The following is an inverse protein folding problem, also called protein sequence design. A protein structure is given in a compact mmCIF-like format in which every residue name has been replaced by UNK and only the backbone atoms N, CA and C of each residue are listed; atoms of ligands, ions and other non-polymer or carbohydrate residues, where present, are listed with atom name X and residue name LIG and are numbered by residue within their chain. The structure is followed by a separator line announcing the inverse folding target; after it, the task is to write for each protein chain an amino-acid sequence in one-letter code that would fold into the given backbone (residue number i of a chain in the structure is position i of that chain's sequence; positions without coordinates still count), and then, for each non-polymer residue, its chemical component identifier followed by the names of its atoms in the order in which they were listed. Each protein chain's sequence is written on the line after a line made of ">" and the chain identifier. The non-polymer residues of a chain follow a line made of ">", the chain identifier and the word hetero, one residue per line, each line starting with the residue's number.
data_IF_842175425617
#
_entry.id   IF_842175425617
#
_cell.length_a   1.000
_cell.length_b   1.000
_cell.length_c   1.000
_cell.angle_alpha   90.00
_cell.angle_beta   90.00
_cell.angle_gamma   90.00
#
_symmetry.space_group_name_H-M   'P 1'
#
loop_
_entity.id
_entity.type
_entity.pdbx_description
1 polymer ?
#
# COMPACT_ATOMS: atom_id res chain seq x y z
N UNK A 1 -26.73 -4.24 -1.70
CA UNK A 1 -25.61 -2.81 -1.76
C UNK A 1 -24.67 -3.28 -0.55
N UNK A 2 -25.31 -3.48 0.72
CA UNK A 2 -24.20 -3.60 1.74
C UNK A 2 -23.63 -4.92 1.86
N UNK A 3 -23.31 -5.92 0.90
CA UNK A 3 -22.80 -7.19 1.08
C UNK A 3 -21.74 -6.91 0.62
N UNK A 4 -21.77 -5.65 -1.13
CA UNK A 4 -20.37 -5.55 -2.15
C UNK A 4 -19.59 -4.40 -1.26
N UNK A 5 -19.73 -3.59 -0.21
CA UNK A 5 -18.99 -2.76 0.39
C UNK A 5 -18.29 -3.81 1.88
N UNK A 6 -19.13 -4.51 2.15
CA UNK A 6 -18.56 -5.74 2.46
C UNK A 6 -16.94 -6.26 2.64
N UNK A 7 -16.92 -6.95 1.32
CA UNK A 7 -16.13 -7.54 1.05
C UNK A 7 -14.88 -6.55 0.15
N UNK A 8 -15.32 -5.11 -0.20
CA UNK A 8 -14.01 -4.25 -0.26
C UNK A 8 -13.51 -4.31 0.69
N UNK A 9 -13.99 -3.65 1.85
CA UNK A 9 -12.80 -3.77 3.18
C UNK A 9 -12.34 -4.84 3.61
N UNK A 10 -13.12 -5.71 3.45
CA UNK A 10 -12.38 -7.45 3.95
C UNK A 10 -11.10 -7.45 2.93
N UNK A 11 -11.04 -6.78 1.83
CA UNK A 11 -9.74 -6.99 0.81
C UNK A 11 -8.54 -5.64 0.98
N UNK A 12 -9.80 -4.38 0.91
CA UNK A 12 -8.53 -3.17 1.83
C UNK A 12 -8.02 -3.62 3.27
N UNK A 13 -8.98 -4.36 4.34
CA UNK A 13 -8.18 -4.52 5.24
C UNK A 13 -6.53 -5.71 5.28
N UNK A 14 -6.67 -6.34 4.32
CA UNK A 14 -5.72 -8.11 4.15
C UNK A 14 -5.04 -7.24 3.52
N UNK A 15 -4.80 -6.46 2.79
CA UNK A 15 -3.95 -5.52 1.84
C UNK A 15 -3.28 -4.89 2.47
N UNK A 16 -3.73 -4.20 3.63
CA UNK A 16 -2.53 -3.19 4.72
C UNK A 16 -2.06 -4.55 5.94
N UNK A 17 -2.70 -5.69 6.05
CA UNK A 17 -2.43 -6.54 6.85
C UNK A 17 -1.09 -7.08 6.47
N UNK A 18 -0.95 -7.62 4.80
CA UNK A 18 0.08 -8.24 4.16
C UNK A 18 1.45 -7.31 4.16
N UNK A 19 0.90 -6.12 3.78
CA UNK A 19 2.13 -4.90 3.65
C UNK A 19 2.78 -5.06 4.93
N UNK A 20 2.15 -4.31 6.15
CA UNK A 20 2.26 -4.13 7.64
C UNK A 20 2.98 -5.28 7.75
N UNK A 21 2.76 -6.66 7.89
CA UNK A 21 3.69 -7.78 8.09
C UNK A 21 4.60 -8.36 7.17
N UNK A 22 4.75 -7.86 6.01
CA UNK A 22 5.99 -8.00 5.00
C UNK A 22 7.22 -7.26 5.74
N UNK A 23 8.46 -7.97 6.00
CA UNK A 23 9.71 -7.04 6.78
C UNK A 23 10.40 -6.01 5.87
N UNK A 24 10.31 -6.28 4.73
CA UNK A 24 10.59 -5.38 3.79
C UNK A 24 10.37 -3.91 3.72
N UNK A 25 8.98 -4.37 3.50
CA UNK A 25 7.84 -3.24 3.64
C UNK A 25 8.03 -2.51 5.08
N UNK A 26 7.37 -3.26 5.94
CA UNK A 26 7.51 -2.22 7.44
C UNK A 26 8.60 -2.03 7.90
N UNK A 27 10.03 -2.32 7.53
CA UNK A 27 11.55 -1.49 7.74
C UNK A 27 11.33 -0.32 7.32
N UNK A 28 11.28 0.20 5.72
CA UNK A 28 11.09 0.97 4.85
C UNK A 28 10.20 2.26 5.71
N UNK A 29 9.05 1.69 6.58
CA UNK A 29 7.93 2.68 6.96
C UNK A 29 8.55 2.72 7.91
N UNK A 30 8.51 2.05 8.90
CA UNK A 30 8.90 2.15 10.48
C UNK A 30 10.15 3.16 10.49
N UNK A 31 11.33 2.25 9.91
CA UNK A 31 13.03 2.80 10.42
C UNK A 31 13.03 4.50 9.86
N UNK A 32 13.09 5.42 10.71
CA UNK A 32 13.06 6.80 9.63
C UNK A 32 14.70 7.53 9.27
N UNK A 33 15.06 7.16 10.49
CA UNK A 33 16.80 7.95 10.89
C UNK A 33 17.64 6.40 10.36
N UNK A 34 17.99 6.36 9.60
CA UNK A 34 19.13 6.04 8.97
C UNK A 34 20.20 6.22 9.67
N UNK A 35 21.15 5.55 10.62
CA UNK A 35 21.94 5.98 11.29
C UNK A 35 23.24 6.64 10.42
N UNK A 36 24.32 7.50 11.21
CA UNK A 36 25.56 8.53 10.52
C UNK A 36 26.53 7.19 9.74
N UNK A 37 26.33 6.00 9.95
CA UNK A 37 27.05 4.63 10.15
C UNK A 37 26.36 4.52 7.98
N UNK A 38 25.61 4.43 7.71
CA UNK A 38 25.14 4.27 6.79
C UNK A 38 24.08 2.95 6.59
N UNK A 39 23.99 2.25 7.89
CA UNK A 39 23.57 0.51 8.32
C UNK A 39 22.12 0.78 6.63
N UNK A 40 22.08 -0.57 6.23
CA UNK A 40 21.25 -0.84 5.43
C UNK A 40 19.46 -1.10 6.20
N UNK A 41 19.00 0.12 5.81
CA UNK A 41 17.47 -0.51 6.48
C UNK A 41 17.01 -1.87 6.66
N UNK A 42 17.42 -2.74 5.47
CA UNK A 42 16.75 -4.16 5.66
C UNK A 42 17.66 -4.96 6.59
N UNK A 43 18.79 -4.40 7.43
CA UNK A 43 19.73 -4.77 8.22
C UNK A 43 18.95 -4.91 9.76
N UNK A 44 17.97 -3.76 10.01
CA UNK A 44 17.33 -3.20 11.14
C UNK A 44 16.94 -4.45 11.81
N UNK A 45 16.71 -4.33 13.14
CA UNK A 45 16.13 -5.57 13.71
C UNK A 45 14.34 -5.69 13.43
N UNK A 46 13.85 -7.01 13.01
CA UNK A 46 12.39 -7.31 13.20
C UNK A 46 11.28 -6.73 14.35
N UNK A 47 10.21 -5.99 14.00
CA UNK A 47 9.18 -5.36 14.95
C UNK A 47 8.50 -7.10 15.35
N UNK A 48 8.49 -6.96 16.76
CA UNK A 48 7.30 -7.59 17.35
C UNK A 48 6.23 -7.99 17.01
N UNK A 49 5.78 -6.54 16.94
CA UNK A 49 4.27 -6.54 16.11
C UNK A 49 3.91 -5.32 15.11
N UNK A 50 4.10 -5.50 14.14
CA UNK A 50 4.41 -4.18 13.03
C UNK A 50 2.89 -3.76 12.90
N UNK A 51 2.31 -4.79 12.70
CA UNK A 51 0.35 -3.99 12.49
C UNK A 51 0.05 -2.92 13.65
N UNK A 52 0.56 -3.10 15.13
CA UNK A 52 0.45 -2.47 16.03
C UNK A 52 1.01 -1.20 15.95
N UNK A 53 2.33 -1.67 15.45
CA UNK A 53 3.24 -0.24 15.24
C UNK A 53 2.66 0.88 14.01
N UNK A 54 2.26 0.26 13.17
CA UNK A 54 1.97 1.09 11.73
C UNK A 54 1.05 1.14 11.87
N UNK A 55 -0.10 0.24 11.95
CA UNK A 55 -1.77 0.77 11.89
C UNK A 55 -2.22 2.26 12.62
N UNK A 56 -2.44 3.08 11.39
CA UNK A 56 -2.76 4.40 12.13
C UNK A 56 -2.00 5.70 12.28
N UNK A 57 -0.50 4.95 12.57
CA UNK A 57 0.51 6.02 12.52
C UNK A 57 1.14 6.16 11.31
N UNK A 58 1.56 5.32 10.59
CA UNK A 58 2.40 5.22 9.30
C UNK A 58 1.14 4.64 8.33
N UNK A 59 0.88 4.06 8.57
CA UNK A 59 -0.60 3.10 7.47
C UNK A 59 -2.00 3.49 7.75
N UNK A 60 -2.82 4.18 6.80
CA UNK A 60 -3.69 4.27 7.01
C UNK A 60 -4.92 3.90 6.10
N UNK A 61 -6.33 3.56 6.52
CA UNK A 61 -7.33 3.03 5.23
C UNK A 61 -8.30 3.95 5.16
N UNK A 62 -7.63 4.83 4.85
CA UNK A 62 -8.58 6.15 4.05
C UNK A 62 -7.87 7.08 2.40
N UNK A 63 -8.66 7.71 2.42
CA UNK A 63 -8.00 8.41 1.50
C UNK A 63 -7.04 9.61 1.51
N UNK A 64 -5.85 9.96 0.97
CA UNK A 64 -5.21 11.11 1.49
C UNK A 64 -5.24 12.02 2.06
N UNK A 65 -4.87 12.49 2.73
CA UNK A 65 -5.70 14.32 3.07
C UNK A 65 -5.40 15.25 2.00
N UNK A 66 -5.95 16.00 1.62
CA UNK A 66 -5.61 16.98 1.09
C UNK A 66 -4.89 18.26 1.62
N UNK A 67 -4.38 18.02 2.83
CA UNK A 67 -3.78 19.04 3.83
C UNK A 67 -2.24 18.72 4.24
N UNK A 68 -1.24 19.22 4.05
CA UNK A 68 0.29 19.09 4.41
C UNK A 68 0.25 18.19 5.62
N UNK A 69 0.55 17.24 5.22
CA UNK A 69 1.17 16.34 6.25
C UNK A 69 2.73 17.05 7.37
N UNK A 70 2.25 17.37 8.37
CA UNK A 70 3.19 17.97 9.37
C UNK A 70 4.30 17.13 10.01
N UNK A 71 3.61 15.51 9.88
CA UNK A 71 4.63 14.65 10.41
C UNK A 71 6.19 14.67 9.23
N UNK A 72 7.23 14.31 9.44
CA UNK A 72 8.41 14.17 8.75
C UNK A 72 8.68 12.75 8.86
N UNK A 73 7.47 11.57 7.83
CA UNK A 73 7.63 10.59 7.96
C UNK A 73 7.19 9.97 6.96
N UNK A 74 7.14 8.59 6.70
CA UNK A 74 6.87 7.58 5.67
C UNK A 74 5.33 7.60 6.03
N UNK A 75 3.83 7.82 5.01
CA UNK A 75 2.82 7.57 5.08
C UNK A 75 2.53 6.89 3.83
N UNK A 76 1.88 5.79 4.26
CA UNK A 76 1.16 5.12 3.40
C UNK A 76 -0.57 5.37 3.23
N UNK A 77 -1.06 5.24 2.84
CA UNK A 77 -2.97 5.38 2.67
C UNK A 77 -3.57 4.12 1.56
N UNK A 78 -4.25 3.43 2.16
CA UNK A 78 -5.08 2.60 1.03
C UNK A 78 -6.25 2.70 1.13
N UNK A 79 -6.73 2.96 -0.24
CA UNK A 79 -8.12 3.50 -0.37
C UNK A 79 -8.65 2.70 -1.46
N UNK A 80 -10.04 2.32 -1.15
CA UNK A 80 -10.92 1.24 -2.36
C UNK A 80 -11.69 2.51 -3.36
N UNK A 81 -10.88 2.42 -4.70
CA UNK A 81 -11.23 3.43 -5.70
C UNK A 81 -12.56 2.84 -6.18
N UNK A 82 -12.66 1.66 -6.98
CA UNK A 82 -14.09 1.05 -7.82
C UNK A 82 -14.13 -0.42 -7.23
N UNK A 83 -15.51 -0.41 -7.23
CA UNK A 83 -15.99 -1.94 -7.29
C UNK A 83 -17.23 -2.06 -7.57
N UNK A 84 -17.04 -2.68 -8.59
CA UNK A 84 -17.97 -3.52 -9.70
C UNK A 84 -18.04 -4.25 -10.31
N UNK A 85 -19.28 -4.95 -11.19
CA UNK A 85 -19.38 -5.93 -12.01
C UNK A 85 -18.59 -5.71 -13.26
N UNK A 86 -17.28 -6.93 -13.28
CA UNK A 86 -16.92 -6.95 -14.65
C UNK A 86 -17.53 -6.35 -15.67
N UNK A 87 -18.42 -7.33 -16.30
CA UNK A 87 -19.57 -6.82 -17.14
C UNK A 87 -21.28 -6.98 -16.49
N UNK A 88 -22.27 -6.81 -17.54
CA UNK A 88 -23.79 -6.98 -17.00
C UNK A 88 -24.20 -8.47 -17.83
N UNK A 89 -23.11 -8.72 -18.83
CA UNK A 89 -23.55 -10.09 -18.93
C UNK A 89 -22.87 -11.75 -17.76
N UNK A 90 -22.03 -11.08 -16.62
CA UNK A 90 -21.44 -11.68 -15.64
C UNK A 90 -21.87 -11.12 -14.40
N UNK A 91 -22.53 -10.56 -13.90
CA UNK A 91 -23.03 -9.90 -12.60
C UNK A 91 -21.96 -10.65 -11.52
N UNK A 92 -21.79 -11.99 -11.59
CA UNK A 92 -20.86 -12.54 -10.00
C UNK A 92 -19.63 -12.70 -10.04
N UNK A 93 -18.88 -11.50 -11.11
CA UNK A 93 -17.75 -11.81 -11.16
C UNK A 93 -17.63 -9.99 -11.02
N UNK A 94 -16.97 -9.88 -9.82
CA UNK A 94 -16.25 -8.44 -9.54
C UNK A 94 -14.71 -7.83 -9.97
N UNK A 95 -14.74 -6.98 -10.39
CA UNK A 95 -13.48 -5.90 -10.55
C UNK A 95 -13.43 -5.28 -9.33
N UNK A 96 -12.07 -4.60 -8.37
CA UNK A 96 -11.81 -3.65 -7.60
C UNK A 96 -11.07 -3.48 -7.76
N UNK A 97 -10.72 -2.01 -7.82
CA UNK A 97 -9.15 -0.61 -7.91
C UNK A 97 -9.12 -0.67 -6.45
N UNK A 98 -7.88 -0.25 -6.31
CA UNK A 98 -7.65 0.40 -4.83
C UNK A 98 -6.60 1.05 -4.79
N UNK A 99 -5.95 2.00 -4.46
CA UNK A 99 -5.11 2.68 -4.63
C UNK A 99 -4.21 2.62 -3.17
N UNK A 100 -3.18 2.28 -3.73
CA UNK A 100 -1.63 2.18 -2.04
C UNK A 100 -0.50 3.89 -2.78
N UNK A 101 -1.45 4.56 -2.01
CA UNK A 101 -0.28 6.03 -1.90
C UNK A 101 0.55 6.36 -1.21
N UNK A 102 1.93 6.45 -1.84
CA UNK A 102 3.30 6.03 -0.17
C UNK A 102 3.69 7.85 -0.70
N UNK A 103 3.71 8.29 0.95
CA UNK A 103 4.51 9.46 0.44
C UNK A 103 5.30 9.75 1.58
N UNK A 104 6.53 9.61 0.83
CA UNK A 104 8.17 9.97 2.01
C UNK A 104 8.61 11.06 2.09
N UNK A 105 8.83 11.38 3.10
CA UNK A 105 9.42 13.16 3.61
C UNK A 105 10.64 13.28 3.23
N UNK A 106 11.46 14.14 2.84
CA UNK A 106 12.70 14.69 2.30
C UNK A 106 13.87 14.31 3.29
N UNK A 107 13.30 14.20 4.60
CA UNK A 107 14.45 13.62 5.32
C UNK A 107 14.81 12.55 5.73
N UNK A 108 13.54 11.34 4.76
CA UNK A 108 14.06 10.04 5.33
C UNK A 108 14.07 9.00 3.55
N UNK A 109 13.74 9.91 3.02
CA UNK A 109 13.88 9.63 1.16
C UNK A 109 15.16 8.98 0.81
N UNK A 110 16.40 9.43 1.10
CA UNK A 110 17.22 8.51 1.03
C UNK A 110 18.31 7.97 1.54
N UNK A 111 18.24 6.39 1.04
CA UNK A 111 18.73 5.60 2.06
C UNK A 111 20.12 5.21 1.41
N UNK A 112 21.44 4.55 1.58
CA UNK A 112 22.35 4.06 1.13
C UNK A 112 22.46 3.12 -0.37
N UNK A 113 21.21 2.66 -0.46
CA UNK A 113 20.40 1.25 -1.63
C UNK A 113 19.87 2.63 -2.76
N UNK A 114 19.45 3.82 -2.47
CA UNK A 114 18.32 4.90 -2.89
C UNK A 114 17.39 5.60 -2.89
N UNK A 115 16.77 5.43 -3.70
CA UNK A 115 15.66 6.36 -2.63
C UNK A 115 13.80 5.44 -2.58
N UNK A 116 14.17 5.91 -1.30
CA UNK A 116 13.07 4.69 -0.31
C UNK A 116 11.61 5.10 -0.68
N UNK A 117 11.14 5.91 -1.32
CA UNK A 117 10.04 5.54 -2.13
C UNK A 117 10.05 4.36 -3.51
N UNK A 118 10.56 4.62 -4.15
CA UNK A 118 11.06 3.77 -5.07
C UNK A 118 11.34 2.20 -4.84
N UNK A 119 12.01 1.88 -3.20
CA UNK A 119 11.91 0.96 -2.43
C UNK A 119 10.84 0.42 -2.02
N UNK A 120 10.07 1.45 -1.74
CA UNK A 120 8.70 0.67 -1.50
C UNK A 120 7.76 0.26 -2.49
N UNK A 121 7.77 1.42 -3.56
CA UNK A 121 6.67 1.03 -5.02
C UNK A 121 7.34 -0.57 -5.29
N UNK A 122 8.41 -1.23 -5.27
CA UNK A 122 9.26 -2.15 -5.36
C UNK A 122 8.64 -3.40 -4.55
N UNK A 123 8.68 -3.05 -3.21
CA UNK A 123 7.74 -3.98 -2.55
C UNK A 123 6.57 -3.60 -2.51
N UNK A 124 5.52 -2.88 -2.43
CA UNK A 124 4.39 -3.11 -2.55
C UNK A 124 4.35 -3.71 -4.15
N UNK A 125 4.34 -3.47 -4.95
CA UNK A 125 4.49 -3.83 -6.45
C UNK A 125 4.47 -5.70 -5.88
N UNK A 126 5.45 -5.89 -5.89
CA UNK A 126 6.13 -7.46 -5.25
C UNK A 126 4.78 -8.21 -4.24
N UNK A 127 4.51 -7.44 -3.18
CA UNK A 127 3.66 -8.12 -2.53
C UNK A 127 2.03 -8.37 -3.30
N UNK A 128 1.91 -7.34 -3.80
CA UNK A 128 0.45 -7.64 -4.38
C UNK A 128 0.45 -8.26 -5.87
N UNK A 129 1.09 -8.67 -6.45
CA UNK A 129 1.43 -9.41 -7.61
C UNK A 129 1.63 -10.89 -7.38
N UNK A 130 2.44 -11.06 -5.95
CA UNK A 130 2.96 -12.53 -5.97
C UNK A 130 2.38 -12.91 -4.90
N UNK A 131 1.74 -12.40 -3.94
CA UNK A 131 0.81 -12.81 -2.88
C UNK A 131 -0.37 -13.67 -3.05
N UNK A 132 -0.01 -15.27 -2.54
CA UNK A 132 -1.15 -16.51 -2.72
C UNK A 132 -2.70 -15.74 -2.56
N UNK A 133 -2.87 -14.56 -1.46
CA UNK A 133 -4.09 -14.71 -1.20
C UNK A 133 -5.02 -13.71 -2.60
N UNK A 134 -4.35 -12.60 -3.23
CA UNK A 134 -4.49 -12.14 -4.02
C UNK A 134 -4.55 -13.03 -5.62
N UNK A 135 -3.93 -14.20 -5.22
CA UNK A 135 -4.18 -15.17 -6.72
C UNK A 135 -5.54 -15.77 -6.07
N UNK A 136 -5.55 -16.38 -5.10
CA UNK A 136 -7.13 -16.88 -4.78
C UNK A 136 -7.88 -16.06 -5.09
N UNK A 137 -8.13 -14.71 -5.73
CA UNK A 137 -9.00 -14.04 -5.56
C UNK A 137 -9.07 -13.85 -7.17
N UNK A 138 -8.35 -14.12 -8.03
CA UNK A 138 -8.30 -13.80 -9.00
C UNK A 138 -7.16 -13.41 -9.92
N UNK A 139 -6.37 -13.19 -8.98
CA UNK A 139 -5.20 -12.11 -9.24
C UNK A 139 -5.31 -10.50 -8.95
N UNK A 140 -4.40 -9.72 -8.46
CA UNK A 140 -4.24 -8.60 -8.66
C UNK A 140 -2.89 -8.21 -9.77
N UNK A 141 -2.59 -7.16 -10.42
CA UNK A 141 -1.82 -5.84 -10.65
C UNK A 141 -1.83 -5.25 -10.38
N UNK A 142 -0.43 -4.35 -10.52
CA UNK A 142 0.00 -2.64 -10.55
C UNK A 142 -0.65 -2.47 -11.93
N UNK A 143 -2.08 -1.41 -12.00
CA UNK A 143 -2.61 -1.42 -13.38
C UNK A 143 -1.77 0.18 -14.18
N UNK A 144 -1.53 1.05 -12.81
CA UNK A 144 -0.97 2.61 -13.04
C UNK A 144 0.23 2.98 -12.10
N UNK A 145 1.11 3.58 -12.22
CA UNK A 145 1.87 4.68 -10.67
C UNK A 145 1.86 6.09 -11.90
N UNK A 146 1.66 6.51 -10.77
CA UNK A 146 1.76 8.03 -10.75
C UNK A 146 2.43 8.95 -9.64
N UNK A 147 3.53 9.30 -10.23
CA UNK A 147 4.35 10.21 -9.10
C UNK A 147 4.03 11.42 -9.08
N UNK A 148 3.78 11.36 -7.55
CA UNK A 148 3.12 12.45 -6.75
C UNK A 148 3.86 14.12 -6.65
N UNK A 149 3.37 14.17 -8.21
CA UNK A 149 4.47 15.95 -8.37
C UNK A 149 3.39 16.78 -7.39
N UNK A 150 3.94 17.65 -6.94
CA UNK A 150 3.50 19.37 -6.49
C UNK A 150 2.52 18.60 -5.73
N UNK A 151 2.64 17.92 -4.42
CA UNK A 151 1.75 18.03 -2.78
C UNK A 151 2.34 19.01 -2.07
N UNK A 152 3.66 19.29 -2.21
CA UNK A 152 4.72 20.27 -1.80
C UNK A 152 5.90 19.94 -2.21
N UNK A 153 7.01 20.69 -1.69
CA UNK A 153 8.21 20.84 -2.01
C UNK A 153 9.24 19.41 -1.04
N UNK A 154 8.47 18.98 0.19
CA UNK A 154 9.11 18.21 1.52
C UNK A 154 8.80 16.67 0.79
N UNK A 155 7.26 16.67 0.46
CA UNK A 155 7.52 15.20 0.23
C UNK A 155 7.60 14.69 -1.58
N UNK A 156 8.17 13.46 -1.43
CA UNK A 156 7.94 12.87 -2.72
C UNK A 156 7.21 11.18 -2.64
N UNK A 157 6.44 10.62 -3.80
CA UNK A 157 5.90 9.16 -3.91
C UNK A 157 5.25 9.27 -4.56
N UNK A 158 4.78 8.18 -4.76
CA UNK A 158 4.21 7.79 -5.41
C UNK A 158 2.52 6.77 -5.20
N UNK A 159 1.24 6.99 -6.28
CA UNK A 159 0.24 6.86 -5.95
C UNK A 159 0.27 5.37 -6.72
N UNK A 160 0.09 4.12 -6.11
CA UNK A 160 0.14 2.75 -6.72
C UNK A 160 -1.32 1.92 -7.10
N UNK A 161 -2.10 2.25 -8.45
CA UNK A 161 -3.18 1.82 -8.33
C UNK A 161 -3.07 0.14 -8.88
N UNK A 162 -3.99 -0.36 -7.94
CA UNK A 162 -4.09 -2.27 -7.97
C UNK A 162 -5.28 -2.29 -8.48
N UNK A 163 -5.44 -3.67 -9.66
CA UNK A 163 -6.73 -3.77 -10.09
C UNK A 163 -6.41 -5.12 -9.74
N UNK A 164 -7.84 -5.80 -9.12
CA UNK A 164 -8.25 -7.19 -8.78
C UNK A 164 -9.02 -7.26 -9.87
N UNK A 165 -9.10 -8.43 -10.83
CA UNK A 165 -9.99 -8.79 -11.08
C UNK A 165 -10.56 -10.48 -11.40
N UNK A 166 -11.94 -10.67 -11.79
CA UNK A 166 -12.25 -12.13 -11.46
C UNK A 166 -12.67 -12.38 -9.90
N UNK A 167 -13.13 -11.61 -9.57
CA UNK A 167 -13.62 -11.97 -7.72
C UNK A 167 -14.84 -12.46 -8.29
N UNK A 168 -14.70 -13.82 -7.38
CA UNK A 168 -15.82 -14.57 -7.65
C UNK A 168 -17.03 -14.60 -6.26
N UNK A 169 -18.46 -13.79 -6.30
CA UNK A 169 -19.02 -14.04 -5.39
C UNK A 169 -19.21 -15.05 -5.16
N UNK A 170 -19.16 -15.85 -3.77
CA UNK A 170 -19.28 -17.27 -3.27
C UNK A 170 -20.48 -17.37 -2.70
N UNK A 171 -21.21 -18.27 -3.82
CA UNK A 171 -22.53 -18.24 -3.90
C UNK A 171 -22.88 -19.01 -2.30
N UNK A 172 -24.07 -18.39 -2.13
CA UNK A 172 -25.07 -19.01 -0.55
C UNK A 172 -24.89 -20.99 -0.96
#
# INVERSE_FOLDING_TARGET
>A
MAKLYGLGNVVISEVATRLMTNPDFYKFVYYKDIDEEGEDILSMPDLDNPVEELYRKQVWLHRRPDKVLHNQDVNVFITLDDFRNESARTPNIKTMTFTVAVLVHKNCLLTPNGSRDIALLSCISDIVEKDDYFRTLGGCSVYRVNHLFGLNTEYSGYDIVCRVDGIKERGK
#
